data_IF_528416445909
#
_entry.id   IF_528416445909
#
_cell.length_a   1.000
_cell.length_b   1.000
_cell.length_c   1.000
_cell.angle_alpha   90.00
_cell.angle_beta   90.00
_cell.angle_gamma   90.00
#
_symmetry.space_group_name_H-M   'P 1'
#
loop_
_entity.id
_entity.type
_entity.pdbx_description
1 polymer ?
#
# COMPACT_ATOMS: atom_id res chain seq x y z
N UNK A 1 -12.38 9.30 7.59
CA UNK A 1 -11.59 7.75 7.60
C UNK A 1 -11.35 7.32 8.20
N UNK A 2 -11.57 5.79 7.87
CA UNK A 2 -11.57 4.65 8.70
C UNK A 2 -9.97 4.46 9.18
N UNK A 3 -9.76 4.43 10.70
CA UNK A 3 -8.34 4.10 11.16
C UNK A 3 -8.21 2.77 11.00
N UNK A 4 -6.53 2.74 10.62
CA UNK A 4 -5.67 2.00 10.07
C UNK A 4 -4.65 1.40 11.39
N UNK A 5 -4.29 0.13 10.85
CA UNK A 5 -3.36 0.05 12.10
C UNK A 5 -2.01 0.11 11.24
N UNK A 6 -1.08 -0.18 9.85
CA UNK A 6 -0.17 0.11 9.12
C UNK A 6 -0.24 1.61 8.22
N UNK A 7 -1.35 2.00 8.00
CA UNK A 7 -1.70 3.58 7.29
C UNK A 7 -2.21 4.19 8.21
N UNK A 8 -1.50 5.95 8.09
CA UNK A 8 -1.74 6.84 8.64
C UNK A 8 -2.60 8.07 7.43
N UNK A 9 -3.77 8.41 8.02
CA UNK A 9 -4.06 9.27 6.24
C UNK A 9 -3.88 10.92 7.39
N UNK A 10 -4.04 11.72 6.02
CA UNK A 10 -4.16 12.95 6.27
C UNK A 10 -5.15 13.64 5.18
N UNK A 11 -6.50 14.53 5.50
CA UNK A 11 -6.66 15.55 3.84
C UNK A 11 -6.05 16.81 3.96
N UNK A 12 -5.48 16.89 3.00
CA UNK A 12 -5.11 18.34 3.10
C UNK A 12 -5.56 18.79 1.71
N UNK A 13 -6.38 19.80 1.80
CA UNK A 13 -7.27 20.60 0.38
C UNK A 13 -8.11 19.41 -0.02
N UNK A 14 -7.60 19.46 -1.26
CA UNK A 14 -8.18 18.11 -2.30
C UNK A 14 -7.15 16.46 -2.60
N UNK A 15 -6.76 16.64 -1.67
CA UNK A 15 -5.53 15.54 -1.62
C UNK A 15 -5.44 14.79 -0.61
N UNK A 16 -5.56 13.48 -0.23
CA UNK A 16 -5.73 12.54 0.78
C UNK A 16 -4.23 11.74 0.79
N UNK A 17 -3.38 12.39 1.68
CA UNK A 17 -1.81 11.75 2.14
C UNK A 17 -2.46 10.33 3.02
N UNK A 18 -1.48 9.29 2.37
CA UNK A 18 -1.39 7.84 2.82
C UNK A 18 -0.01 7.83 3.48
N UNK A 19 0.28 7.46 4.69
CA UNK A 19 1.55 7.43 5.13
C UNK A 19 1.46 5.71 5.32
N UNK A 20 2.64 5.59 4.84
CA UNK A 20 3.10 3.79 5.32
C UNK A 20 3.46 4.10 6.57
N UNK A 21 2.98 3.45 7.33
CA UNK A 21 3.58 3.94 9.07
C UNK A 21 3.06 2.53 10.05
N UNK A 22 4.54 1.62 9.72
CA UNK A 22 5.51 0.95 9.97
C UNK A 22 6.80 1.46 10.40
N UNK A 23 6.93 2.42 10.97
CA UNK A 23 8.42 2.69 11.14
C UNK A 23 9.41 2.12 11.49
N UNK A 24 9.20 1.39 12.65
CA UNK A 24 10.17 0.59 13.33
C UNK A 24 10.29 -0.99 12.38
N UNK A 25 9.68 -0.79 11.49
CA UNK A 25 10.09 -2.14 10.21
C UNK A 25 10.60 -1.45 9.11
N UNK A 26 11.29 0.29 9.06
CA UNK A 26 10.96 0.93 7.73
C UNK A 26 9.58 0.72 6.72
N UNK A 27 8.70 0.69 7.27
CA UNK A 27 7.51 0.09 6.27
C UNK A 27 7.53 -0.63 5.39
N UNK A 28 8.06 -2.05 5.94
CA UNK A 28 8.07 -3.31 5.42
C UNK A 28 6.42 -4.05 5.02
N UNK A 29 6.18 -4.39 3.63
CA UNK A 29 4.93 -4.98 3.36
C UNK A 29 4.13 -5.95 4.01
N UNK A 30 3.10 -5.64 3.99
CA UNK A 30 2.66 -6.69 4.89
C UNK A 30 1.30 -7.18 4.27
N UNK A 31 0.75 -8.27 4.44
CA UNK A 31 -0.74 -8.63 3.84
C UNK A 31 -1.55 -7.53 4.86
N UNK A 32 -1.24 -7.01 5.73
CA UNK A 32 -2.50 -6.63 6.31
C UNK A 32 -2.25 -5.14 5.62
N UNK A 33 -1.17 -4.44 5.65
CA UNK A 33 -0.88 -3.56 4.58
C UNK A 33 -1.56 -3.13 3.12
N UNK A 34 -1.39 -4.47 3.03
CA UNK A 34 -2.01 -4.68 1.23
C UNK A 34 -3.61 -4.36 1.39
N UNK A 35 -4.39 -4.95 2.03
CA UNK A 35 -5.73 -4.79 2.69
C UNK A 35 -6.25 -3.89 2.89
N UNK A 36 -4.62 -2.74 3.70
CA UNK A 36 -5.24 -1.72 3.98
C UNK A 36 -5.52 -0.72 3.17
N UNK A 37 -4.50 -0.21 2.08
CA UNK A 37 -4.12 0.35 1.36
C UNK A 37 -4.86 0.06 0.04
N UNK A 38 -5.47 -0.83 -0.15
CA UNK A 38 -6.97 -1.22 -0.90
C UNK A 38 -8.60 -0.32 -0.50
N UNK A 39 -8.42 -0.33 0.86
CA UNK A 39 -9.48 -0.35 1.83
C UNK A 39 -9.21 1.27 1.41
N UNK A 40 -8.28 1.78 2.17
CA UNK A 40 -8.24 3.55 1.81
C UNK A 40 -8.52 3.98 0.17
N UNK A 41 -8.14 3.14 -0.70
CA UNK A 41 -8.56 3.64 -2.02
C UNK A 41 -9.48 3.72 -2.34
N UNK A 42 -10.32 2.05 -1.84
CA UNK A 42 -11.70 2.31 -2.48
C UNK A 42 -12.69 3.56 -1.00
N UNK A 43 -12.36 3.53 -0.43
CA UNK A 43 -13.35 4.60 0.46
C UNK A 43 -12.52 6.17 -0.29
N UNK A 44 -11.84 6.31 -0.66
CA UNK A 44 -11.47 7.67 -0.96
C UNK A 44 -12.43 7.95 -3.04
N UNK A 45 -12.12 7.01 -3.40
CA UNK A 45 -13.13 6.93 -4.43
C UNK A 45 -14.49 7.23 -4.50
N UNK A 46 -14.87 7.35 -3.41
CA UNK A 46 -16.36 7.32 -2.75
C UNK A 46 -16.40 8.65 -2.14
N UNK A 47 -14.98 9.35 -2.29
CA UNK A 47 -15.14 10.91 -1.77
C UNK A 47 -14.73 12.00 -2.46
N UNK A 48 -16.10 12.88 -2.79
CA UNK A 48 -15.79 13.53 -3.91
C UNK A 48 -15.25 14.95 -3.79
N UNK A 49 -14.81 14.61 -2.78
CA UNK A 49 -13.43 16.24 -2.31
C UNK A 49 -11.97 16.03 -2.17
N UNK A 50 -11.78 14.55 -2.41
CA UNK A 50 -10.27 13.98 -3.24
C UNK A 50 -10.37 13.83 -4.18
N UNK A 51 -9.67 14.53 -4.66
CA UNK A 51 -8.87 14.66 -6.37
C UNK A 51 -7.79 14.10 -6.91
N UNK A 52 -7.09 13.77 -5.22
CA UNK A 52 -5.69 13.03 -5.64
C UNK A 52 -5.10 12.25 -4.31
N UNK A 53 -4.45 11.20 -4.71
CA UNK A 53 -4.04 10.62 -3.27
C UNK A 53 -2.83 10.53 -3.32
N UNK A 54 -1.69 11.12 -2.43
CA UNK A 54 -0.22 11.48 -2.43
C UNK A 54 0.20 9.81 -1.53
N UNK A 55 0.91 9.06 -1.98
CA UNK A 55 1.74 7.87 -0.92
C UNK A 55 3.25 8.69 -0.47
N UNK A 56 3.24 8.04 0.85
CA UNK A 56 4.83 8.55 1.25
C UNK A 56 5.19 7.51 3.04
N UNK A 57 5.96 7.56 3.02
CA UNK A 57 6.26 6.85 4.21
C UNK A 57 6.54 7.51 5.52
N UNK A 58 6.20 6.82 6.82
CA UNK A 58 6.61 7.67 7.87
C UNK A 58 8.63 7.23 8.08
N UNK A 59 9.22 8.17 8.67
CA UNK A 59 9.91 7.63 8.88
C UNK A 59 11.45 7.73 7.87
N UNK A 60 12.27 7.11 8.06
CA UNK A 60 13.56 7.05 7.34
C UNK A 60 13.37 6.34 5.77
N UNK A 61 12.37 5.51 5.48
CA UNK A 61 12.31 4.42 4.48
C UNK A 61 10.81 4.92 3.99
N UNK A 62 11.01 4.75 2.75
CA UNK A 62 9.22 4.89 2.13
C UNK A 62 8.85 2.92 2.11
N UNK A 63 9.21 2.24 1.74
CA UNK A 63 8.62 1.37 1.86
C UNK A 63 10.13 -0.24 1.49
N UNK A 64 10.65 -0.69 2.13
CA UNK A 64 11.54 -1.49 2.70
C UNK A 64 11.28 -3.04 2.09
N UNK A 65 10.40 -3.31 1.30
CA UNK A 65 9.56 -4.41 0.71
C UNK A 65 8.82 -5.05 1.23
N UNK A 66 8.92 -6.32 0.98
CA UNK A 66 8.28 -7.31 1.59
C UNK A 66 8.84 -7.99 3.01
N UNK A 67 7.63 -8.19 4.35
CA UNK A 67 8.40 -7.89 5.67
C UNK A 67 8.76 -9.40 5.71
N UNK A 68 10.03 -9.68 5.95
CA UNK A 68 10.57 -10.96 6.45
C UNK A 68 10.59 -11.50 7.51
N UNK A 69 9.67 -11.12 8.52
CA UNK A 69 9.65 -11.53 9.98
C UNK A 69 8.79 -13.08 9.60
N UNK A 70 8.22 -13.54 8.79
CA UNK A 70 7.49 -14.33 8.67
C UNK A 70 8.37 -15.55 8.40
N UNK A 71 9.46 -15.40 8.18
CA UNK A 71 10.78 -16.21 7.49
C UNK A 71 10.27 -16.88 6.09
N UNK A 72 10.70 -18.18 5.95
CA UNK A 72 9.93 -19.18 4.75
C UNK A 72 8.41 -19.05 4.42
N UNK A 73 7.82 -18.36 4.76
CA UNK A 73 6.74 -17.84 4.53
C UNK A 73 6.32 -17.15 3.45
N UNK A 74 7.21 -16.22 3.70
CA UNK A 74 6.98 -14.24 3.21
C UNK A 74 6.41 -14.76 1.38
N UNK A 75 7.30 -15.45 1.13
CA UNK A 75 6.74 -15.50 -0.31
C UNK A 75 6.47 -17.10 -0.76
N UNK A 76 5.56 -17.48 -0.01
CA UNK A 76 4.50 -18.68 -0.43
C UNK A 76 3.39 -18.24 -0.64
N UNK A 77 3.30 -18.10 -2.13
CA UNK A 77 2.03 -17.56 -2.67
C UNK A 77 0.64 -18.42 -2.60
N UNK A 78 0.56 -19.77 -1.98
CA UNK A 78 -0.52 -19.95 -1.38
C UNK A 78 -1.26 -20.09 -0.22
N UNK A 79 -0.39 -19.01 0.91
CA UNK A 79 -0.30 -18.84 1.95
C UNK A 79 -1.06 -17.34 2.24
N UNK A 80 -2.20 -17.13 3.00
CA UNK A 80 -3.07 -15.92 2.72
C UNK A 80 -3.19 -15.15 1.28
N UNK A 81 -3.22 -16.04 0.23
CA UNK A 81 -3.22 -15.47 -0.97
C UNK A 81 -4.93 -16.15 -1.51
N UNK A 82 -5.80 -14.57 -2.09
CA UNK A 82 -7.00 -14.56 -2.68
C UNK A 82 -6.36 -15.45 -4.33
N UNK A 83 -7.24 -15.98 -4.59
CA UNK A 83 -7.22 -16.72 -6.23
C UNK A 83 -8.39 -15.86 -6.85
N UNK A 84 -7.94 -15.46 -7.73
CA UNK A 84 -8.89 -14.79 -8.94
C UNK A 84 -8.69 -15.42 -10.36
N UNK A 85 -9.99 -15.48 -11.12
CA UNK A 85 -9.97 -16.57 -12.18
C UNK A 85 -9.37 -17.70 -11.95
N UNK A 86 -9.33 -18.45 -11.33
CA UNK A 86 -8.83 -20.05 -10.67
C UNK A 86 -7.16 -19.45 -10.51
N UNK A 87 -6.65 -18.44 -10.48
CA UNK A 87 -4.89 -17.93 -10.56
C UNK A 87 -4.66 -17.45 -9.23
N UNK A 88 -3.85 -18.09 -8.19
CA UNK A 88 -3.50 -17.23 -7.25
C UNK A 88 -2.20 -16.25 -7.14
N UNK A 89 -2.65 -15.29 -6.98
CA UNK A 89 -2.09 -13.70 -7.29
C UNK A 89 -1.68 -13.37 -5.63
N UNK A 90 -0.28 -12.79 -5.52
CA UNK A 90 0.23 -12.92 -4.56
C UNK A 90 -0.19 -11.00 -4.14
N UNK A 91 0.40 -10.83 -2.97
CA UNK A 91 -0.40 -10.01 -2.52
C UNK A 91 0.07 -7.96 -2.46
N UNK A 92 1.15 -8.44 -3.25
CA UNK A 92 2.01 -7.53 -3.97
C UNK A 92 1.37 -6.65 -5.08
N UNK A 93 1.52 -8.28 -5.77
CA UNK A 93 0.60 -8.05 -7.59
C UNK A 93 -1.02 -7.74 -7.22
N UNK A 94 -1.59 -7.64 -6.40
CA UNK A 94 -3.22 -7.63 -5.99
C UNK A 94 -3.00 -5.85 -6.01
N UNK A 95 -2.34 -5.50 -5.53
CA UNK A 95 -1.74 -4.05 -4.58
C UNK A 95 -1.80 -3.42 -5.93
N UNK A 96 -0.67 -4.07 -6.87
CA UNK A 96 -0.24 -3.16 -8.07
C UNK A 96 -1.42 -3.16 -8.96
N UNK A 97 -2.48 -3.97 -9.31
CA UNK A 97 -3.37 -4.18 -10.11
C UNK A 97 -4.51 -3.15 -9.75
N UNK A 98 -4.76 -3.12 -8.30
CA UNK A 98 -5.56 -1.83 -7.97
C UNK A 98 -5.22 -0.56 -8.21
N UNK A 99 -4.02 -0.38 -8.08
CA UNK A 99 -3.09 0.79 -8.15
C UNK A 99 -3.76 1.20 -9.70
N UNK A 100 -3.29 0.60 -10.63
CA UNK A 100 -3.63 0.75 -12.39
C UNK A 100 -4.98 1.05 -11.83
N UNK A 101 -5.80 0.61 -11.51
CA UNK A 101 -7.26 0.77 -11.71
C UNK A 101 -7.87 1.92 -10.68
N UNK A 102 -7.05 2.86 -10.14
CA UNK A 102 -7.30 3.55 -9.54
C UNK A 102 -8.28 5.32 -10.34
N UNK A 103 -9.28 5.35 -9.91
CA UNK A 103 -10.09 6.44 -10.62
C UNK A 103 -9.55 7.98 -10.35
N UNK A 104 -8.51 7.99 -9.50
CA UNK A 104 -7.31 9.08 -8.44
C UNK A 104 -6.40 9.00 -9.44
N UNK A 105 -5.84 10.22 -9.44
CA UNK A 105 -4.24 10.54 -9.70
C UNK A 105 -3.84 10.00 -8.34
N UNK A 106 -2.69 9.19 -9.05
CA UNK A 106 -1.57 8.68 -7.62
C UNK A 106 -0.52 9.52 -7.83
N UNK A 107 -0.03 9.90 -6.44
CA UNK A 107 1.11 10.84 -6.34
C UNK A 107 2.22 9.77 -5.17
N UNK A 108 3.27 9.56 -5.91
CA UNK A 108 4.45 9.08 -4.75
C UNK A 108 5.06 10.38 -4.40
N UNK A 109 5.14 10.87 -2.79
CA UNK A 109 6.04 11.50 -2.63
C UNK A 109 7.21 10.40 -1.85
N UNK A 110 8.50 9.76 -2.75
CA UNK A 110 9.44 9.47 -2.07
C UNK A 110 10.12 9.58 -0.83
N UNK A 111 10.22 9.37 0.31
CA UNK A 111 10.94 10.13 1.04
C UNK A 111 11.97 9.52 1.46
N UNK A 112 12.51 8.35 1.14
CA UNK A 112 14.03 7.27 1.50
C UNK A 112 13.76 6.03 0.62
N UNK A 113 14.49 5.10 1.01
CA UNK A 113 14.65 3.85 -0.15
C UNK A 113 13.25 2.53 -0.04
N UNK A 114 13.07 2.87 -1.01
CA UNK A 114 12.08 2.11 -1.96
C UNK A 114 12.19 0.53 -2.25
N UNK A 115 12.32 -0.43 -2.63
CA UNK A 115 12.56 -1.98 -2.42
C UNK A 115 11.67 -2.70 -2.36
N UNK A 116 11.69 -3.62 -3.19
CA UNK A 116 10.82 -5.08 -4.43
C UNK A 116 9.40 -4.16 -4.15
N UNK A 117 8.13 -4.52 -3.86
CA UNK A 117 6.79 -3.57 -3.80
C UNK A 117 7.17 -2.23 -3.45
N UNK A 118 7.98 -2.33 -2.19
CA UNK A 118 8.02 -0.48 -2.46
C UNK A 118 8.41 0.73 -3.88
N UNK A 119 9.53 -0.62 -4.73
CA UNK A 119 9.82 0.00 -5.51
C UNK A 119 8.61 0.20 -6.98
N UNK A 120 8.31 -1.40 -7.21
CA UNK A 120 7.36 -1.88 -7.66
C UNK A 120 5.70 -0.38 -8.05
N UNK A 121 5.24 -0.57 -6.54
CA UNK A 121 4.19 0.52 -6.62
C UNK A 121 4.77 1.79 -7.27
N UNK A 122 5.74 2.40 -7.15
CA UNK A 122 5.80 3.59 -7.67
C UNK A 122 5.28 3.58 -9.36
N UNK A 123 5.50 2.91 -9.85
CA UNK A 123 5.01 2.74 -11.88
C UNK A 123 3.77 2.53 -11.86
#
# INVERSE_FOLDING_TARGET
MKKFETLRTETKENSLIIYLSREERMNAFTLTMQQELVAALDEAENMDEIKSIIFTGDGKAYCAGADLSSGGDTFDNRKGRKKTNNVVRDSGGLLTLRLFKSKNPLIAAVNGAAVGIGATMLL
#
